data_IF_290627936576
#
_entry.id   IF_290627936576
#
_cell.length_a   1.000
_cell.length_b   1.000
_cell.length_c   1.000
_cell.angle_alpha   90.00
_cell.angle_beta   90.00
_cell.angle_gamma   90.00
#
_symmetry.space_group_name_H-M   'P 1'
#
loop_
_entity.id
_entity.type
_entity.pdbx_description
1 polymer ?
#
# COMPACT_ATOMS: atom_id res chain seq x y z
N UNK A 1 -4.83 16.40 23.14
CA UNK A 1 -4.56 17.48 23.88
C UNK A 1 -3.50 18.58 23.93
N UNK A 2 -2.67 17.25 25.39
CA UNK A 2 -1.37 18.27 25.57
C UNK A 2 -0.42 18.29 24.90
N UNK A 3 0.07 17.40 24.32
CA UNK A 3 1.07 17.20 23.01
C UNK A 3 0.47 18.35 22.02
N UNK A 4 -0.55 18.39 21.18
CA UNK A 4 -1.36 19.66 20.22
C UNK A 4 -0.80 20.95 21.09
N UNK A 5 -0.82 21.37 22.35
CA UNK A 5 -1.00 22.77 22.78
C UNK A 5 0.77 23.28 22.75
N UNK A 6 1.72 21.80 23.47
CA UNK A 6 3.41 21.77 23.38
C UNK A 6 3.44 22.28 22.13
N UNK A 7 3.18 21.68 20.69
CA UNK A 7 3.61 22.06 19.83
C UNK A 7 2.97 23.50 19.29
N UNK A 8 2.10 24.00 19.11
CA UNK A 8 1.56 25.12 19.20
C UNK A 8 1.90 26.37 19.78
N UNK A 9 2.55 26.01 21.16
CA UNK A 9 3.13 26.96 21.85
C UNK A 9 5.03 27.17 21.34
N UNK A 10 5.29 25.97 20.63
CA UNK A 10 6.49 26.25 19.99
C UNK A 10 6.28 26.83 19.05
N UNK A 11 5.45 26.80 17.88
CA UNK A 11 5.39 27.46 16.90
C UNK A 11 5.21 28.93 17.22
N UNK A 12 4.44 29.62 18.45
CA UNK A 12 4.35 30.58 18.72
C UNK A 12 5.76 31.10 19.30
N UNK A 13 6.52 30.44 19.98
CA UNK A 13 8.02 31.17 20.36
C UNK A 13 8.95 30.91 19.44
N UNK A 14 8.51 30.67 18.18
CA UNK A 14 9.39 30.23 16.62
C UNK A 14 8.88 31.54 15.90
N UNK A 15 8.26 32.54 16.53
CA UNK A 15 7.54 33.84 15.73
C UNK A 15 6.34 33.34 15.16
N UNK A 16 5.59 32.62 15.42
CA UNK A 16 3.92 32.41 14.80
C UNK A 16 4.28 31.42 13.61
N UNK A 17 3.28 31.26 13.17
CA UNK A 17 2.54 30.16 11.84
C UNK A 17 3.74 30.67 10.72
N UNK A 18 3.07 32.16 10.15
CA UNK A 18 3.89 31.84 9.17
C UNK A 18 5.53 32.33 9.28
N UNK A 19 6.21 32.72 10.24
CA UNK A 19 7.48 31.94 10.25
C UNK A 19 7.80 30.87 10.43
N UNK A 20 7.64 30.03 10.71
CA UNK A 20 7.54 28.59 10.76
C UNK A 20 7.64 28.01 9.53
N UNK A 21 6.08 28.43 9.10
CA UNK A 21 5.70 27.91 7.32
C UNK A 21 7.16 28.82 6.61
N UNK A 22 7.52 29.87 6.53
CA UNK A 22 8.57 30.32 5.87
C UNK A 22 10.13 29.53 6.24
N UNK A 23 10.49 28.87 7.14
CA UNK A 23 11.37 28.26 7.70
C UNK A 23 10.93 26.69 7.69
N UNK A 24 10.25 26.27 7.07
CA UNK A 24 9.68 24.94 6.80
C UNK A 24 10.02 23.64 7.89
N UNK A 25 9.69 24.53 9.10
CA UNK A 25 9.33 23.45 10.35
C UNK A 25 8.57 22.83 10.87
N UNK A 26 7.09 23.33 9.68
CA UNK A 26 5.88 22.83 9.85
C UNK A 26 5.78 21.76 9.29
N UNK A 27 6.12 22.15 7.78
CA UNK A 27 6.14 21.04 6.61
C UNK A 27 7.22 19.71 6.74
N UNK A 28 8.78 19.90 7.93
CA UNK A 28 9.30 19.16 7.75
C UNK A 28 8.70 18.30 9.04
N UNK A 29 8.48 18.97 10.38
CA UNK A 29 7.37 18.12 11.31
C UNK A 29 6.56 17.17 10.54
N UNK A 30 5.21 17.64 9.51
CA UNK A 30 4.00 16.74 8.90
C UNK A 30 4.59 15.74 8.20
N UNK A 31 5.78 16.30 7.38
CA UNK A 31 6.03 14.94 6.02
C UNK A 31 6.86 13.92 7.48
N UNK A 32 7.54 14.42 8.37
CA UNK A 32 8.09 13.27 9.43
C UNK A 32 6.62 12.47 9.50
N UNK A 33 5.88 13.13 10.60
CA UNK A 33 4.66 12.53 10.84
C UNK A 33 3.91 11.29 9.64
N UNK A 34 3.73 12.16 8.06
CA UNK A 34 3.55 11.34 6.93
C UNK A 34 4.44 9.99 6.86
N UNK A 35 5.66 10.25 7.01
CA UNK A 35 6.43 8.87 6.67
C UNK A 35 6.50 7.94 7.71
N UNK A 36 6.30 8.10 8.82
CA UNK A 36 6.27 7.38 9.86
C UNK A 36 4.41 6.59 9.75
N UNK A 37 3.64 7.14 9.24
CA UNK A 37 2.09 6.73 9.01
C UNK A 37 2.67 5.90 7.73
N UNK A 38 3.41 6.34 6.71
CA UNK A 38 3.63 5.52 5.43
C UNK A 38 3.70 4.11 5.65
N UNK A 39 5.17 4.44 6.54
CA UNK A 39 6.15 3.18 6.77
C UNK A 39 4.54 2.03 7.74
N UNK A 40 3.69 2.54 8.87
CA UNK A 40 2.81 1.46 9.50
C UNK A 40 1.88 0.94 8.41
N UNK A 41 1.58 1.22 7.77
CA UNK A 41 1.01 1.27 6.89
C UNK A 41 1.08 0.32 5.71
N UNK A 42 2.39 0.56 4.89
CA UNK A 42 3.26 -0.76 4.24
C UNK A 42 3.65 -1.84 5.15
N UNK A 43 3.63 -1.75 6.72
CA UNK A 43 4.00 -2.89 7.29
C UNK A 43 2.75 -3.48 7.77
N UNK A 44 1.22 -2.81 7.07
CA UNK A 44 0.65 -3.83 7.91
C UNK A 44 -0.09 -3.40 9.53
N UNK A 45 1.14 -2.20 10.34
CA UNK A 45 0.61 -2.04 11.59
C UNK A 45 -0.43 -1.18 11.61
N UNK A 46 -0.88 -0.20 10.55
CA UNK A 46 -2.07 0.50 10.79
C UNK A 46 -2.85 0.16 9.42
N UNK A 47 -4.06 -0.75 9.42
CA UNK A 47 -4.54 -1.49 8.98
C UNK A 47 -5.75 -0.56 8.43
N UNK A 48 -5.79 -0.36 7.05
CA UNK A 48 -6.85 0.25 5.64
C UNK A 48 -7.42 -0.66 4.95
N UNK A 49 -8.29 -1.06 5.93
CA UNK A 49 -9.64 -1.78 5.30
C UNK A 49 -9.93 -1.94 3.59
N UNK A 50 -9.94 -3.05 3.14
CA UNK A 50 -9.94 -2.95 1.42
C UNK A 50 -8.93 -2.43 0.71
N UNK A 51 -7.62 -2.07 1.44
CA UNK A 51 -6.31 -1.50 0.99
C UNK A 51 -5.22 -2.28 1.53
N UNK A 52 -4.89 -2.43 2.15
CA UNK A 52 -3.53 -3.07 2.35
C UNK A 52 -3.76 -4.52 3.30
N UNK A 53 -4.99 -4.61 3.75
CA UNK A 53 -5.99 -5.53 3.95
C UNK A 53 -7.51 -5.73 3.85
N UNK A 54 -7.76 -7.04 3.78
CA UNK A 54 -8.89 -7.67 2.96
C UNK A 54 -9.19 -7.05 2.03
N UNK A 55 -8.21 -6.92 0.86
CA UNK A 55 -8.82 -6.49 -0.25
C UNK A 55 -10.25 -7.03 -1.39
N UNK A 56 -11.03 -6.13 -1.76
CA UNK A 56 -12.41 -7.23 -2.95
C UNK A 56 -11.02 -7.50 -3.74
N UNK A 57 -11.25 -8.71 -4.32
CA UNK A 57 -10.43 -9.40 -5.30
C UNK A 57 -11.00 -9.13 -7.16
N UNK A 58 -12.17 -8.76 -6.86
CA UNK A 58 -13.01 -8.03 -7.60
C UNK A 58 -13.06 -6.89 -8.20
N UNK A 59 -12.66 -6.01 -6.93
CA UNK A 59 -12.85 -4.28 -7.60
C UNK A 59 -11.65 -4.08 -8.69
N UNK A 60 -12.35 -3.08 -9.60
CA UNK A 60 -11.24 -2.49 -10.37
C UNK A 60 -11.34 -0.96 -9.49
N UNK A 61 -10.18 -0.35 -10.00
CA UNK A 61 -10.36 1.00 -9.11
C UNK A 61 -11.11 1.85 -10.59
N UNK A 62 -12.04 2.96 -9.90
CA UNK A 62 -12.61 3.65 -10.48
C UNK A 62 -11.71 4.81 -11.17
N UNK A 63 -12.41 4.98 -12.52
CA UNK A 63 -11.58 6.70 -12.96
C UNK A 63 -11.67 7.55 -12.28
N UNK A 64 -11.12 7.49 -11.21
CA UNK A 64 -10.74 8.47 -10.34
C UNK A 64 -9.20 8.60 -10.42
N UNK A 65 -9.53 9.55 -11.56
CA UNK A 65 -7.65 10.12 -11.66
C UNK A 65 -7.34 10.97 -10.88
N UNK A 66 -6.44 11.00 -10.20
CA UNK A 66 -5.83 11.95 -8.86
C UNK A 66 -6.32 13.46 -9.62
N UNK A 67 -6.81 13.85 -8.60
CA UNK A 67 -7.14 15.70 -8.95
C UNK A 67 -5.56 16.19 -8.92
N UNK A 68 -4.88 16.31 -10.36
CA UNK A 68 -3.92 17.12 -9.89
C UNK A 68 -3.92 18.28 -9.42
N UNK A 69 -3.72 18.82 -8.69
CA UNK A 69 -3.98 20.18 -7.62
C UNK A 69 -4.33 21.43 -9.02
N UNK A 70 -4.94 21.57 -9.48
CA UNK A 70 -5.31 22.71 -9.82
C UNK A 70 -4.94 23.74 -8.90
N UNK A 71 -4.32 25.07 -9.39
CA UNK A 71 -4.34 25.74 -8.68
C UNK A 71 -5.14 26.99 -8.97
N UNK A 72 -5.91 26.97 -7.35
CA UNK A 72 -7.35 27.85 -6.98
C UNK A 72 -6.72 29.12 -7.85
N UNK A 73 -6.34 29.68 -8.20
CA UNK A 73 -6.03 31.13 -9.14
C UNK A 73 -6.26 30.81 -10.32
N UNK A 74 -7.75 30.50 -11.38
CA UNK A 74 -8.02 30.10 -12.06
C UNK A 74 -7.84 30.82 -13.56
N UNK A 75 -6.18 30.75 -13.83
CA UNK A 75 -5.44 31.49 -14.80
C UNK A 75 -4.70 30.84 -15.50
N UNK A 76 -4.92 30.66 -16.69
CA UNK A 76 -3.37 29.64 -17.81
C UNK A 76 -2.03 30.63 -17.05
N UNK A 77 -1.09 29.98 -16.91
CA UNK A 77 0.81 30.43 -16.95
C UNK A 77 0.72 31.41 -15.98
N UNK A 78 0.15 31.76 -14.82
CA UNK A 78 0.76 31.83 -13.54
C UNK A 78 2.48 31.18 -13.25
N UNK A 79 3.52 31.97 -13.03
CA UNK A 79 4.47 30.90 -12.87
C UNK A 79 4.27 31.89 -11.27
N UNK A 80 3.45 31.39 -10.17
CA UNK A 80 3.20 31.69 -8.70
C UNK A 80 4.74 31.37 -8.16
N UNK A 81 5.67 32.51 -7.60
CA UNK A 81 6.81 32.31 -7.36
C UNK A 81 6.18 32.17 -5.33
N UNK A 82 6.55 30.86 -5.44
CA UNK A 82 6.22 30.34 -4.19
C UNK A 82 7.26 30.78 -2.73
N UNK A 83 6.68 31.91 -2.22
CA UNK A 83 7.54 32.35 -0.80
C UNK A 83 7.88 31.24 -0.15
N UNK A 84 7.43 30.08 0.09
CA UNK A 84 6.92 29.00 1.23
C UNK A 84 6.85 27.49 0.38
N UNK A 85 7.29 26.76 0.84
CA UNK A 85 6.81 25.41 0.54
C UNK A 85 6.04 24.83 0.66
N UNK A 86 5.22 23.75 -0.09
CA UNK A 86 3.76 23.62 0.42
C UNK A 86 3.73 22.57 1.12
N UNK A 87 2.80 22.39 1.28
CA UNK A 87 2.50 20.93 2.32
C UNK A 87 2.37 19.65 0.93
N UNK A 88 2.69 18.92 1.32
CA UNK A 88 2.29 17.61 1.01
C UNK A 88 1.08 16.95 0.86
N UNK A 89 0.23 17.20 -0.24
CA UNK A 89 -1.16 16.61 -0.31
C UNK A 89 -0.93 15.26 -0.17
N UNK A 90 -1.00 13.97 0.73
CA UNK A 90 -1.02 12.85 0.48
C UNK A 90 -2.09 11.84 1.69
N UNK A 91 -2.27 10.62 0.77
CA UNK A 91 -3.23 9.97 1.40
C UNK A 91 -2.60 8.47 2.18
N UNK A 92 -2.74 7.79 3.18
CA UNK A 92 -1.97 7.09 3.90
C UNK A 92 -2.19 5.86 2.91
N UNK A 93 -3.37 5.97 2.35
CA UNK A 93 -4.01 4.78 1.16
C UNK A 93 -2.80 5.03 -0.51
N UNK A 94 -2.43 6.24 -0.48
CA UNK A 94 -1.62 6.71 -1.65
C UNK A 94 -0.77 5.50 -2.66
N UNK A 95 0.23 5.02 -1.46
CA UNK A 95 1.15 3.99 -2.50
C UNK A 95 0.37 2.95 -2.75
N UNK A 96 -0.63 2.27 -2.15
CA UNK A 96 -1.35 0.87 -2.09
C UNK A 96 -2.69 1.17 -3.39
N UNK A 97 -2.88 2.34 -3.50
CA UNK A 97 -3.75 3.17 -4.60
C UNK A 97 -2.89 2.95 -5.92
N UNK A 98 -2.10 3.67 -5.85
CA UNK A 98 -0.53 3.79 -7.35
C UNK A 98 -0.04 2.26 -7.80
N UNK A 99 0.33 1.43 -6.90
CA UNK A 99 0.42 -0.07 -7.13
C UNK A 99 -0.71 -0.48 -7.55
N UNK A 100 -2.03 -0.54 -7.15
CA UNK A 100 -3.44 -0.95 -7.93
C UNK A 100 -3.41 -0.57 -9.15
N UNK A 101 -3.68 0.71 -9.47
CA UNK A 101 -3.73 1.52 -10.74
C UNK A 101 -2.60 1.22 -11.99
N UNK A 102 -1.46 1.11 -11.23
CA UNK A 102 -0.74 0.66 -12.06
C UNK A 102 -0.48 -0.95 -12.68
N UNK A 103 -1.07 -1.66 -11.83
CA UNK A 103 -0.95 -3.00 -12.32
C UNK A 103 -2.51 -3.09 -12.83
N UNK A 104 -3.24 -1.78 -12.58
CA UNK A 104 -4.84 -2.03 -14.08
C UNK A 104 -4.35 -1.74 -15.05
N UNK A 105 -3.72 -0.30 -15.13
CA UNK A 105 -2.77 -0.03 -16.42
C UNK A 105 -2.02 -0.58 -17.32
N UNK A 106 -1.63 -1.75 -16.86
CA UNK A 106 -0.91 -2.24 -17.03
C UNK A 106 -1.37 -3.65 -18.22
N UNK A 107 -2.53 -3.54 -18.36
CA UNK A 107 -3.84 -4.48 -18.94
C UNK A 107 -3.19 -5.97 -18.46
N UNK A 108 -2.43 -6.19 -17.74
CA UNK A 108 -2.22 -7.45 -17.27
C UNK A 108 -2.87 -7.69 -16.12
N UNK A 109 -3.11 -8.50 -15.53
CA UNK A 109 -3.43 -8.94 -14.34
C UNK A 109 -2.68 -10.27 -13.76
N UNK A 110 -1.19 -9.98 -13.33
CA UNK A 110 -0.63 -11.27 -12.71
C UNK A 110 -1.23 -12.10 -12.06
N UNK A 111 -1.11 -13.19 -12.15
CA UNK A 111 -1.48 -15.05 -11.55
C UNK A 111 -0.67 -14.99 -10.53
N UNK A 112 -1.22 -14.90 -9.30
CA UNK A 112 -0.44 -15.71 -8.00
C UNK A 112 -1.47 -17.08 -7.59
N UNK A 113 -0.33 -17.95 -7.86
CA UNK A 113 -0.58 -19.71 -7.46
C UNK A 113 -0.49 -20.19 -6.17
N UNK A 114 -1.21 -20.11 -5.50
CA UNK A 114 -0.54 -20.61 -3.83
C UNK A 114 -0.04 -22.44 -4.00
N UNK A 115 0.50 -22.66 -4.20
CA UNK A 115 0.74 -24.12 -3.83
C UNK A 115 1.15 -24.20 -2.07
N UNK A 116 -0.01 -25.29 -2.46
CA UNK A 116 -0.16 -25.35 -0.61
C UNK A 116 0.07 -26.82 -0.33
N UNK A 117 0.99 -26.86 0.31
CA UNK A 117 1.43 -28.31 0.74
C UNK A 117 1.60 -28.61 2.39
N UNK A 118 1.73 -29.88 2.44
CA UNK A 118 2.14 -30.50 4.06
C UNK A 118 1.07 -30.05 5.22
N UNK A 119 1.06 -29.53 6.04
CA UNK A 119 0.73 -29.43 7.32
C UNK A 119 -0.94 -28.39 6.95
N UNK A 120 -2.05 -28.77 7.30
CA UNK A 120 -3.21 -28.11 6.65
C UNK A 120 -3.61 -27.12 7.52
N UNK A 121 -3.52 -26.78 8.97
CA UNK A 121 -3.44 -25.38 9.22
C UNK A 121 -2.49 -24.14 9.09
N UNK A 122 -1.31 -24.90 8.81
CA UNK A 122 -0.19 -23.91 8.49
C UNK A 122 -0.24 -23.49 6.89
N UNK A 123 -0.48 -24.51 6.14
CA UNK A 123 -0.59 -24.35 5.08
C UNK A 123 -1.68 -23.25 4.34
N UNK A 124 -2.74 -23.22 5.19
CA UNK A 124 -3.94 -22.39 4.68
C UNK A 124 -3.74 -21.38 5.56
N UNK A 125 -2.83 -21.30 6.75
CA UNK A 125 -2.74 -19.60 7.30
C UNK A 125 -1.63 -18.97 6.02
N UNK A 126 -0.86 -19.42 5.94
CA UNK A 126 0.14 -18.67 4.99
C UNK A 126 -0.16 -18.25 3.49
N UNK A 127 -0.82 -19.70 2.99
CA UNK A 127 -1.82 -18.82 1.92
C UNK A 127 -2.87 -18.14 1.75
N UNK A 128 -3.45 -17.63 3.23
CA UNK A 128 -4.31 -16.62 3.25
C UNK A 128 -4.02 -15.43 3.35
N UNK A 129 -2.87 -15.62 3.97
CA UNK A 129 -1.83 -14.40 4.04
C UNK A 129 -1.57 -13.97 2.99
N UNK A 130 -1.00 -14.44 2.39
CA UNK A 130 -0.54 -14.64 0.68
C UNK A 130 -1.27 -14.08 -0.26
N UNK A 131 -2.14 -14.72 -0.69
CA UNK A 131 -3.42 -13.99 -1.12
C UNK A 131 -3.84 -12.77 -0.95
N UNK A 132 -4.30 -12.67 0.59
CA UNK A 132 -4.72 -11.40 1.23
C UNK A 132 -3.80 -10.39 0.56
N UNK A 133 -2.38 -10.66 0.75
CA UNK A 133 -1.29 -9.62 0.61
C UNK A 133 -1.02 -9.86 -0.87
N UNK A 134 -0.82 -10.10 -2.08
CA UNK A 134 -1.03 -10.23 -3.31
C UNK A 134 -1.92 -9.84 -3.86
N UNK A 135 -3.31 -9.61 -3.74
CA UNK A 135 -4.79 -9.05 -4.22
C UNK A 135 -4.55 -7.56 -3.20
N UNK A 136 -4.15 -7.26 -2.51
CA UNK A 136 -4.12 -5.77 -2.08
C UNK A 136 -3.10 -5.06 -3.63
N UNK A 137 -2.11 -5.74 -4.31
CA UNK A 137 -1.87 -4.98 -5.87
C UNK A 137 -2.60 -5.66 -6.85
N UNK A 138 -3.86 -6.19 -6.36
CA UNK A 138 -4.41 -5.97 -7.56
C UNK A 138 -4.49 -7.18 -8.74
N UNK A 139 -3.26 -8.30 -7.86
CA UNK A 139 -2.97 -9.60 -8.79
C UNK A 139 -4.26 -10.67 -8.41
N UNK A 140 -4.22 -11.42 -9.72
CA UNK A 140 -5.50 -12.69 -9.56
C UNK A 140 -4.99 -13.90 -8.70
N UNK A 141 -5.52 -14.12 -7.80
CA UNK A 141 -5.26 -14.77 -6.99
C UNK A 141 -5.50 -16.22 -7.06
N UNK A 142 -5.33 -16.89 -7.21
CA UNK A 142 -5.33 -18.73 -7.44
C UNK A 142 -5.06 -19.37 -6.03
N UNK A 143 -5.96 -19.75 -5.26
CA UNK A 143 -6.23 -20.55 -3.69
C UNK A 143 -7.06 -21.91 -4.18
N UNK A 144 -6.43 -23.05 -3.49
CA UNK A 144 -6.45 -24.56 -3.54
C UNK A 144 -6.64 -24.91 -1.96
N UNK A 145 -6.95 -26.70 -1.51
CA UNK A 145 -7.42 -27.31 -1.20
C UNK A 145 -6.16 -27.76 -0.40
N UNK A 146 -4.95 -28.00 -1.72
CA UNK A 146 -3.73 -28.48 -1.16
C UNK A 146 -3.28 -29.55 -2.01
N UNK A 147 -1.75 -29.85 -2.09
CA UNK A 147 -1.36 -30.90 -3.06
C UNK A 147 -0.97 -31.86 -2.13
N UNK A 148 -0.96 -32.91 -2.62
CA UNK A 148 -0.29 -34.25 -1.85
C UNK A 148 1.18 -34.23 -1.90
N UNK A 149 1.40 -33.99 -3.27
CA UNK A 149 3.05 -33.83 -3.85
C UNK A 149 3.36 -32.52 -4.39
N UNK A 150 4.51 -32.15 -4.50
CA UNK A 150 5.38 -30.82 -5.07
C UNK A 150 5.11 -31.40 -6.38
N UNK A 151 5.06 -32.32 -6.95
CA UNK A 151 4.98 -32.49 -8.39
C UNK A 151 3.49 -31.93 -8.97
N UNK A 152 2.67 -32.37 -8.23
CA UNK A 152 1.18 -32.31 -8.48
C UNK A 152 1.22 -30.43 -8.05
N UNK A 153 1.60 -30.03 -7.26
CA UNK A 153 1.12 -28.92 -7.54
C UNK A 153 1.86 -27.80 -8.10
N UNK A 154 3.22 -28.13 -8.99
CA UNK A 154 3.78 -27.57 -10.01
C UNK A 154 3.27 -27.58 -11.30
N UNK A 155 2.81 -29.15 -11.24
CA UNK A 155 1.89 -29.20 -12.57
C UNK A 155 0.48 -28.26 -12.54
N UNK A 156 0.12 -28.24 -11.63
CA UNK A 156 -1.48 -27.44 -11.80
C UNK A 156 -1.41 -26.29 -11.55
N UNK A 157 0.22 -25.68 -10.75
CA UNK A 157 0.82 -24.00 -11.74
C UNK A 157 1.19 -23.68 -12.76
N UNK A 158 1.77 -24.72 -13.17
CA UNK A 158 1.84 -24.47 -14.95
C UNK A 158 0.65 -24.78 -15.50
N UNK A 159 -0.03 -25.27 -14.95
CA UNK A 159 -1.67 -25.62 -15.79
C UNK A 159 -2.84 -24.42 -15.89
N UNK A 160 -2.54 -23.19 -15.04
CA UNK A 160 -3.00 -22.24 -14.63
C UNK A 160 -2.45 -21.01 -15.34
N UNK A 161 -1.27 -21.35 -15.63
CA UNK A 161 0.00 -20.04 -16.45
C UNK A 161 0.41 -18.78 -15.28
N UNK A 162 0.46 -19.80 -14.04
CA UNK A 162 0.87 -18.74 -12.90
C UNK A 162 2.13 -17.75 -13.38
N UNK A 163 1.81 -16.43 -13.37
CA UNK A 163 2.94 -15.52 -13.34
C UNK A 163 3.83 -16.02 -11.87
N UNK A 164 3.38 -16.17 -10.80
CA UNK A 164 3.84 -16.63 -9.74
C UNK A 164 3.38 -17.68 -9.05
N UNK A 165 4.44 -18.00 -8.05
CA UNK A 165 3.95 -19.50 -7.46
C UNK A 165 4.34 -18.93 -6.16
N UNK A 166 3.43 -19.07 -4.48
CA UNK A 166 3.41 -19.00 -3.40
C UNK A 166 3.98 -20.23 -3.21
N UNK A 167 4.83 -20.86 -2.40
CA UNK A 167 5.09 -22.08 -1.60
C UNK A 167 4.32 -22.09 -0.16
N UNK A 168 3.53 -22.66 -0.04
CA UNK A 168 2.55 -22.38 1.30
C UNK A 168 2.74 -23.46 2.22
N UNK A 169 3.42 -23.85 3.23
CA UNK A 169 4.07 -25.22 4.10
C UNK A 169 4.33 -24.46 5.65
N UNK A 170 4.55 -25.44 6.33
CA UNK A 170 5.00 -25.45 7.87
C UNK A 170 6.30 -25.08 7.72
N UNK A 171 7.16 -24.50 8.48
CA UNK A 171 8.75 -23.93 8.77
C UNK A 171 9.54 -25.49 8.55
N UNK A 172 9.02 -26.27 9.03
CA UNK A 172 9.57 -27.98 9.67
C UNK A 172 9.86 -28.22 7.67
N UNK A 173 8.82 -27.70 6.96
CA UNK A 173 8.11 -28.90 5.62
C UNK A 173 8.96 -27.84 4.23
N UNK A 174 9.40 -26.91 4.87
CA UNK A 174 9.75 -26.07 3.83
C UNK A 174 11.83 -26.38 3.45
N UNK A 175 12.45 -27.23 4.41
CA UNK A 175 13.28 -27.42 4.43
C UNK A 175 14.16 -28.88 3.26
N UNK A 176 12.68 -29.90 3.20
CA UNK A 176 12.52 -31.06 2.18
C UNK A 176 12.11 -30.73 0.58
#
# INVERSE_FOLDING_TARGET
>A
AKQAWELFLAVEEAGGFYAALKAGTVQAAVNESNKARHKAVAQRREVLLGTNQFPNFNEKAGNKQPVEGKCCCGGDSHTCEKEVDTLVFDRAASQFEALRLETEASGKRPKAFMLTIGNLAMRQARAQYSCNFLACAGYEVIDNLGFETVEAGVEAAMAAKADIVVICSSDDEYAE
#
